data_IF_311568068385
#
_entry.id   IF_311568068385
#
_cell.length_a   1.000
_cell.length_b   1.000
_cell.length_c   1.000
_cell.angle_alpha   90.00
_cell.angle_beta   90.00
_cell.angle_gamma   90.00
#
_symmetry.space_group_name_H-M   'P 1'
#
loop_
_entity.id
_entity.type
_entity.pdbx_description
1 polymer ?
#
# COMPACT_ATOMS: atom_id res chain seq x y z
N UNK A 1 -14.48 -12.39 -21.36
CA UNK A 1 -13.49 -11.09 -21.23
C UNK A 1 -14.48 -10.26 -20.16
N UNK A 2 -13.27 -9.78 -18.73
CA UNK A 2 -14.18 -9.36 -17.93
C UNK A 2 -13.85 -7.69 -18.67
N UNK A 3 -14.94 -6.66 -18.81
CA UNK A 3 -15.62 -5.89 -19.65
C UNK A 3 -14.85 -4.97 -18.25
N UNK A 4 -13.55 -4.18 -19.00
CA UNK A 4 -13.00 -3.35 -18.33
C UNK A 4 -13.50 -2.01 -17.91
N UNK A 5 -14.75 -1.80 -17.09
CA UNK A 5 -15.39 -0.49 -16.63
C UNK A 5 -14.62 0.76 -16.01
N UNK A 6 -13.52 0.49 -15.06
CA UNK A 6 -12.41 0.87 -14.39
C UNK A 6 -11.03 1.27 -14.85
N UNK A 7 -10.60 2.15 -14.45
CA UNK A 7 -9.04 2.35 -14.81
C UNK A 7 -7.91 1.87 -14.53
N UNK A 8 -7.46 1.44 -14.31
CA UNK A 8 -6.44 0.43 -13.05
C UNK A 8 -4.94 1.12 -13.25
N UNK A 9 -4.11 1.40 -12.23
CA UNK A 9 -3.17 1.70 -12.61
C UNK A 9 -2.36 1.25 -10.79
N UNK A 10 -1.01 0.39 -11.34
CA UNK A 10 -0.13 -0.51 -10.32
C UNK A 10 0.98 0.23 -10.15
N UNK A 11 1.16 0.61 -8.99
CA UNK A 11 2.77 1.65 -8.10
C UNK A 11 3.51 0.39 -7.82
N UNK A 12 4.85 0.76 -7.92
CA UNK A 12 5.82 0.14 -7.62
C UNK A 12 6.98 0.84 -6.47
N UNK A 13 6.83 0.76 -5.25
CA UNK A 13 7.63 1.71 -4.21
C UNK A 13 8.86 0.82 -4.69
N UNK A 14 9.78 1.67 -5.09
CA UNK A 14 11.01 1.02 -5.04
C UNK A 14 12.17 1.86 -4.48
N UNK A 15 13.35 1.13 -3.48
CA UNK A 15 14.44 2.20 -3.02
C UNK A 15 15.78 0.99 -3.14
N UNK A 16 16.37 1.49 -3.52
CA UNK A 16 17.88 0.07 -3.48
C UNK A 16 17.09 -0.96 -4.15
N UNK A 17 16.57 -1.51 -5.22
CA UNK A 17 15.74 -3.33 -5.33
C UNK A 17 16.75 -3.75 -6.21
N UNK A 18 17.86 -3.42 -6.64
CA UNK A 18 18.79 -3.55 -7.77
C UNK A 18 19.11 -5.42 -7.55
N UNK A 19 18.55 -6.41 -7.08
CA UNK A 19 18.20 -7.71 -7.06
C UNK A 19 17.46 -8.03 -7.32
N UNK A 20 15.83 -7.26 -6.42
CA UNK A 20 14.71 -7.77 -7.02
C UNK A 20 13.84 -6.92 -7.61
N UNK A 21 13.97 -6.04 -8.47
CA UNK A 21 13.08 -5.48 -9.60
C UNK A 21 13.47 -5.91 -10.55
N UNK A 22 14.01 -6.43 -11.05
CA UNK A 22 13.69 -7.43 -12.34
C UNK A 22 12.85 -8.78 -12.24
N UNK A 23 13.31 -9.53 -11.07
CA UNK A 23 12.46 -10.28 -10.75
C UNK A 23 10.96 -10.08 -10.35
N UNK A 24 10.53 -9.01 -10.10
CA UNK A 24 9.57 -8.85 -9.59
C UNK A 24 8.73 -8.42 -11.04
N UNK A 25 9.04 -7.70 -12.26
CA UNK A 25 8.68 -7.50 -13.01
C UNK A 25 8.08 -8.42 -13.79
N UNK A 26 9.46 -9.72 -13.82
CA UNK A 26 8.89 -10.59 -14.61
C UNK A 26 8.04 -11.70 -14.02
N UNK A 27 7.86 -11.47 -12.44
CA UNK A 27 6.44 -12.31 -11.78
C UNK A 27 5.16 -11.52 -11.95
N UNK A 28 4.84 -10.28 -12.86
CA UNK A 28 3.82 -9.85 -13.10
C UNK A 28 2.85 -10.58 -13.98
N UNK A 29 2.23 -11.35 -13.85
CA UNK A 29 1.21 -11.78 -14.62
C UNK A 29 0.62 -11.19 -15.93
N UNK A 30 0.82 -12.15 -17.25
CA UNK A 30 0.97 -11.32 -18.65
C UNK A 30 -0.99 -11.00 -18.46
N UNK A 31 -1.86 -11.44 -17.53
CA UNK A 31 -3.02 -11.01 -17.28
C UNK A 31 -3.16 -9.73 -16.62
N UNK A 32 -1.83 -9.47 -15.90
CA UNK A 32 -2.41 -7.96 -14.83
C UNK A 32 -1.52 -7.13 -15.88
N UNK A 33 -0.75 -7.56 -16.63
CA UNK A 33 0.04 -6.43 -17.85
C UNK A 33 -0.95 -6.39 -18.82
N UNK A 34 -1.80 -6.89 -19.04
CA UNK A 34 -3.25 -6.62 -20.48
C UNK A 34 -4.25 -5.77 -19.53
N UNK A 35 -4.35 -6.17 -18.13
CA UNK A 35 -5.45 -5.43 -17.09
C UNK A 35 -4.73 -4.19 -17.16
N UNK A 36 -3.81 -3.67 -16.36
CA UNK A 36 -3.21 -2.49 -16.46
C UNK A 36 -3.11 -1.60 -17.16
N UNK A 37 -3.90 -0.35 -17.04
CA UNK A 37 -3.40 1.02 -17.34
C UNK A 37 -2.20 1.31 -17.65
N UNK A 38 -1.47 1.31 -16.80
CA UNK A 38 -0.04 2.02 -16.36
C UNK A 38 0.30 0.78 -15.12
N UNK A 39 1.54 0.80 -15.62
CA UNK A 39 3.06 0.60 -14.27
C UNK A 39 3.86 1.35 -14.43
N UNK A 40 3.66 2.04 -12.67
CA UNK A 40 4.92 2.83 -12.58
C UNK A 40 5.67 2.65 -11.58
N UNK A 41 6.92 2.47 -11.80
CA UNK A 41 8.20 2.25 -10.75
C UNK A 41 8.25 3.48 -10.15
N UNK A 42 7.93 4.15 -8.96
CA UNK A 42 8.00 4.71 -8.25
C UNK A 42 9.65 4.77 -7.20
N UNK A 43 10.71 4.89 -7.58
CA UNK A 43 11.99 5.25 -7.37
C UNK A 43 12.34 6.50 -5.98
N UNK A 44 12.39 5.81 -5.09
CA UNK A 44 12.81 6.70 -3.89
C UNK A 44 14.17 7.81 -3.62
N UNK A 45 14.66 7.65 -4.95
CA UNK A 45 16.14 8.15 -5.14
C UNK A 45 17.09 6.97 -4.46
N UNK A 46 17.08 5.92 -5.30
CA UNK A 46 17.81 4.96 -5.38
C UNK A 46 19.35 5.33 -5.56
N UNK A 47 20.11 4.78 -4.68
CA UNK A 47 21.83 4.94 -4.57
C UNK A 47 22.17 3.81 -5.54
N UNK A 48 21.46 2.82 -5.70
CA UNK A 48 22.35 1.65 -6.62
C UNK A 48 21.34 2.01 -8.15
N UNK A 49 21.86 1.10 -8.82
CA UNK A 49 21.35 0.71 -10.13
C UNK A 49 19.96 0.25 -10.67
N UNK A 50 18.72 0.52 -9.78
CA UNK A 50 17.76 0.31 -9.84
C UNK A 50 16.99 0.72 -10.74
N UNK A 51 17.13 1.90 -11.27
CA UNK A 51 16.30 2.53 -12.23
C UNK A 51 16.84 1.90 -13.46
N UNK A 52 18.09 1.66 -13.99
CA UNK A 52 18.91 1.96 -14.40
C UNK A 52 18.88 0.53 -15.56
N UNK A 53 18.83 -0.52 -14.23
CA UNK A 53 18.20 -1.98 -14.82
C UNK A 53 16.79 -1.92 -15.24
N UNK A 54 15.82 -1.33 -14.62
CA UNK A 54 14.58 -0.88 -15.23
C UNK A 54 14.20 -0.35 -16.21
N UNK A 55 14.88 0.48 -16.75
CA UNK A 55 15.03 1.35 -17.61
C UNK A 55 15.28 0.63 -18.60
N UNK A 56 16.54 -0.61 -18.76
CA UNK A 56 17.08 -1.12 -19.56
C UNK A 56 15.95 -2.43 -20.12
N UNK A 57 15.54 -3.10 -18.65
CA UNK A 57 14.59 -3.92 -19.35
C UNK A 57 13.19 -3.71 -19.70
N UNK A 58 12.82 -2.40 -19.41
CA UNK A 58 11.34 -1.93 -20.25
C UNK A 58 11.75 -1.88 -21.90
N UNK A 59 13.14 -1.23 -21.97
CA UNK A 59 13.52 -0.98 -23.75
C UNK A 59 13.77 -2.58 -24.15
N UNK A 60 14.47 -3.45 -23.22
CA UNK A 60 14.80 -5.37 -24.21
C UNK A 60 13.25 -5.45 -24.61
N UNK A 61 11.73 -5.59 -23.32
CA UNK A 61 10.59 -6.08 -23.55
C UNK A 61 9.94 -5.20 -24.03
N UNK A 62 10.06 -3.86 -24.61
CA UNK A 62 9.06 -3.27 -25.62
C UNK A 62 7.88 -2.54 -24.44
N UNK A 63 8.16 -2.40 -23.20
CA UNK A 63 6.99 -2.42 -22.32
C UNK A 63 6.15 -0.83 -22.36
N UNK A 64 5.26 -0.72 -23.35
CA UNK A 64 4.69 0.77 -23.28
C UNK A 64 4.17 1.27 -21.82
N UNK A 65 3.72 0.26 -21.17
CA UNK A 65 2.59 0.51 -20.54
C UNK A 65 2.81 0.60 -18.76
N UNK A 66 5.13 0.21 -19.02
CA UNK A 66 5.42 0.50 -17.81
C UNK A 66 6.10 2.17 -18.06
N UNK A 67 6.39 2.99 -16.77
CA UNK A 67 6.64 4.29 -16.31
C UNK A 67 7.52 3.79 -15.27
N UNK A 68 8.63 5.10 -15.01
CA UNK A 68 9.56 5.13 -14.24
C UNK A 68 9.74 6.38 -14.14
N UNK A 69 9.93 6.49 -12.68
CA UNK A 69 9.90 7.75 -12.18
C UNK A 69 11.13 7.88 -10.80
N UNK A 70 11.93 8.82 -11.23
CA UNK A 70 12.62 8.88 -9.82
C UNK A 70 13.09 10.18 -9.16
N UNK A 71 12.71 10.18 -7.84
CA UNK A 71 12.46 10.99 -6.79
C UNK A 71 13.93 11.99 -7.25
N UNK A 72 14.07 13.35 -6.70
CA UNK A 72 15.67 13.95 -6.84
C UNK A 72 15.95 13.96 -5.80
N UNK A 73 15.25 13.43 -4.36
CA UNK A 73 15.25 13.44 -3.05
C UNK A 73 14.22 12.04 -2.54
N UNK A 74 15.36 11.35 -1.71
CA UNK A 74 14.31 10.77 -0.73
C UNK A 74 13.01 10.85 -0.50
N UNK A 75 12.29 10.73 -0.14
CA UNK A 75 10.50 11.14 0.09
C UNK A 75 10.15 10.62 1.52
N UNK A 76 10.88 9.70 1.95
CA UNK A 76 10.28 8.39 2.41
C UNK A 76 9.27 7.30 1.79
N UNK A 77 8.94 6.36 2.95
CA UNK A 77 8.02 5.32 2.00
C UNK A 77 6.73 5.97 2.20
N UNK A 78 6.01 6.87 3.08
CA UNK A 78 4.75 7.53 3.19
C UNK A 78 4.78 8.70 2.10
N UNK A 79 5.88 9.36 2.05
CA UNK A 79 6.22 10.51 0.98
C UNK A 79 5.98 10.11 -0.55
N UNK A 80 6.33 8.76 -0.72
CA UNK A 80 6.69 8.14 -2.46
C UNK A 80 4.79 7.83 -2.22
N UNK A 81 4.01 7.19 -1.19
CA UNK A 81 2.77 6.74 -1.27
C UNK A 81 2.05 8.00 -1.63
N UNK A 82 2.59 8.88 -1.38
CA UNK A 82 1.40 10.50 -1.25
C UNK A 82 1.78 10.75 -2.68
N UNK A 83 3.00 10.52 -3.15
CA UNK A 83 3.53 11.11 -4.87
C UNK A 83 2.07 9.93 -5.43
N UNK A 84 2.67 8.99 -5.53
CA UNK A 84 1.65 7.65 -6.50
C UNK A 84 0.30 8.07 -6.31
N UNK A 85 -0.50 8.20 -5.11
CA UNK A 85 -1.92 8.43 -4.89
C UNK A 85 -2.16 9.66 -5.95
N UNK A 86 -1.12 10.71 -5.79
CA UNK A 86 -1.83 12.15 -6.11
C UNK A 86 -1.45 11.58 -7.75
N UNK A 87 -0.75 11.08 -8.01
CA UNK A 87 0.00 10.70 -9.62
C UNK A 87 -1.90 10.29 -10.32
N UNK A 88 -1.93 8.71 -9.81
CA UNK A 88 -3.70 8.41 -9.80
C UNK A 88 -4.44 8.87 -10.31
N UNK A 89 -4.78 10.29 -9.35
CA UNK A 89 -6.01 10.74 -8.91
C UNK A 89 -5.87 12.17 -10.38
N UNK A 90 -4.50 12.40 -10.17
CA UNK A 90 -4.28 13.44 -11.24
C UNK A 90 -4.65 12.60 -12.71
N UNK A 91 -4.10 11.84 -12.47
CA UNK A 91 -4.33 10.85 -14.51
C UNK A 91 -5.51 10.40 -14.42
N UNK A 92 -6.61 10.62 -13.45
CA UNK A 92 -8.10 10.30 -13.67
C UNK A 92 -8.01 8.30 -13.78
N UNK A 93 -7.29 7.26 -12.96
CA UNK A 93 -7.17 6.25 -12.61
C UNK A 93 -8.00 6.02 -11.68
N UNK A 94 -9.16 5.36 -11.48
CA UNK A 94 -10.29 4.41 -10.58
C UNK A 94 -9.72 4.06 -9.41
N UNK A 95 -8.44 3.06 -9.65
CA UNK A 95 -8.13 1.82 -8.77
C UNK A 95 -6.28 2.14 -8.71
N UNK A 96 -5.90 2.48 -7.65
CA UNK A 96 -4.42 2.41 -7.44
C UNK A 96 -3.94 1.40 -6.79
N UNK A 97 -3.37 0.03 -7.23
CA UNK A 97 -2.37 -1.10 -6.30
C UNK A 97 -0.86 -0.41 -6.18
N UNK A 98 -0.97 -0.49 -4.88
CA UNK A 98 0.65 -0.45 -4.35
C UNK A 98 1.35 -1.73 -4.24
N UNK A 99 2.41 -2.25 -4.69
CA UNK A 99 3.34 -3.41 -4.67
C UNK A 99 4.71 -2.82 -3.83
N UNK A 100 5.13 -3.95 -3.81
CA UNK A 100 7.06 -2.96 -3.08
C UNK A 100 7.77 -4.29 -4.14
N UNK A 101 9.13 -3.34 -4.11
CA UNK A 101 10.03 -3.79 -5.16
C UNK A 101 10.56 -5.09 -4.46
N UNK A 102 11.06 -5.26 -3.19
CA UNK A 102 11.16 -6.01 -2.38
C UNK A 102 10.88 -7.39 -2.84
N UNK A 103 9.99 -8.19 -3.35
CA UNK A 103 9.63 -8.97 -3.91
C UNK A 103 8.67 -9.99 -2.31
N UNK A 104 8.51 -9.04 -1.19
CA UNK A 104 8.17 -9.84 0.08
C UNK A 104 6.83 -10.10 -0.02
N UNK A 105 5.98 -9.58 -1.14
CA UNK A 105 4.39 -9.79 -1.78
C UNK A 105 4.27 -10.37 -3.20
N UNK A 106 3.22 -11.41 -3.16
CA UNK A 106 2.67 -11.88 -4.67
C UNK A 106 2.90 -10.92 -5.70
N UNK A 107 3.01 -10.40 -6.40
CA UNK A 107 2.20 -9.71 -7.71
C UNK A 107 1.31 -10.24 -8.36
N UNK A 108 1.03 -11.92 -8.31
CA UNK A 108 0.05 -13.07 -8.80
C UNK A 108 -0.94 -12.37 -8.08
N UNK A 109 -1.39 -11.69 -7.33
CA UNK A 109 -2.47 -11.60 -6.23
C UNK A 109 -3.06 -10.08 -6.47
N UNK A 110 -2.25 -9.40 -7.22
CA UNK A 110 -2.62 -8.25 -7.80
C UNK A 110 -4.44 -8.04 -8.72
N UNK A 111 -4.45 -9.16 -9.40
CA UNK A 111 -5.96 -9.18 -10.53
C UNK A 111 -6.88 -9.46 -9.00
N UNK A 112 -6.35 -10.84 -8.14
CA UNK A 112 -7.29 -10.83 -7.01
C UNK A 112 -7.77 -9.71 -6.10
N UNK A 113 -6.99 -8.77 -5.99
CA UNK A 113 -7.08 -7.74 -5.07
C UNK A 113 -7.87 -6.76 -6.17
N UNK A 114 -7.65 -6.46 -6.73
CA UNK A 114 -8.77 -5.54 -8.31
C UNK A 114 -9.77 -6.03 -8.16
N UNK A 115 -10.09 -7.54 -8.39
CA UNK A 115 -11.29 -7.67 -8.59
C UNK A 115 -12.31 -7.44 -7.79
N UNK A 116 -11.80 -7.26 -6.02
CA UNK A 116 -12.46 -7.07 -4.90
C UNK A 116 -13.65 -5.91 -5.27
N UNK A 117 -12.95 -4.32 -5.78
CA UNK A 117 -13.43 -3.73 -6.37
C UNK A 117 -14.31 -3.37 -7.90
N UNK A 118 -14.43 -4.40 -8.48
CA UNK A 118 -15.54 -4.36 -9.61
C UNK A 118 -16.89 -5.27 -8.84
N UNK A 119 -16.57 -5.74 -7.34
CA UNK A 119 -18.28 -6.29 -7.33
C UNK A 119 -18.78 -5.50 -5.73
N UNK A 120 -17.96 -4.71 -5.43
CA UNK A 120 -18.63 -3.86 -4.67
C UNK A 120 -17.73 -2.33 -4.63
N UNK A 121 -18.30 -1.61 -3.69
CA UNK A 121 -18.17 0.00 -3.70
C UNK A 121 -17.34 -0.14 -2.01
N UNK A 122 -16.05 -0.52 -2.46
CA UNK A 122 -15.08 -0.32 -1.18
C UNK A 122 -14.11 0.35 -1.39
N UNK A 123 -13.47 1.49 -0.05
CA UNK A 123 -12.14 2.51 -0.10
C UNK A 123 -11.11 1.84 -0.54
N UNK A 124 -10.91 0.75 0.01
CA UNK A 124 -9.56 -0.32 0.03
C UNK A 124 -9.46 -1.49 -0.08
N UNK A 125 -8.89 -1.88 -0.31
CA UNK A 125 -8.18 -3.62 0.05
C UNK A 125 -7.13 -4.00 0.09
N UNK A 126 -6.63 -5.18 0.69
CA UNK A 126 -4.79 -5.40 0.93
C UNK A 126 -4.97 -6.51 0.88
N UNK A 127 -4.11 -7.44 0.84
CA UNK A 127 -3.72 -8.68 1.34
C UNK A 127 -3.40 -9.06 2.41
N UNK A 128 -3.60 -9.97 3.22
CA UNK A 128 -2.93 -9.72 4.63
C UNK A 128 -2.15 -11.27 4.29
N UNK A 129 -1.17 -11.20 4.83
CA UNK A 129 0.13 -11.81 5.47
C UNK A 129 -0.36 -13.00 6.76
N UNK A 130 -1.23 -12.11 7.76
CA UNK A 130 -1.37 -13.36 8.83
C UNK A 130 -2.56 -14.00 8.67
N UNK A 131 -3.62 -13.86 7.55
CA UNK A 131 -4.61 -15.02 7.18
C UNK A 131 -4.16 -15.41 6.04
N UNK A 132 -2.93 -15.43 5.11
CA UNK A 132 -1.80 -16.20 4.47
C UNK A 132 -1.08 -17.12 4.75
N UNK A 133 -1.25 -17.68 6.57
CA UNK A 133 -0.75 -18.02 6.87
C UNK A 133 0.82 -17.88 7.12
N UNK A 134 1.50 -17.27 7.86
CA UNK A 134 2.70 -16.23 7.38
C UNK A 134 4.26 -16.86 8.19
N UNK A 135 3.73 -17.97 8.97
CA UNK A 135 4.79 -18.84 9.45
C UNK A 135 5.32 -19.93 8.45
N UNK A 136 4.53 -20.31 7.20
CA UNK A 136 5.15 -21.05 6.70
C UNK A 136 6.04 -20.01 5.26
N UNK A 137 5.74 -18.82 5.63
CA UNK A 137 6.65 -18.05 4.63
C UNK A 137 8.18 -17.40 5.83
N UNK A 138 8.58 -18.10 6.55
CA UNK A 138 9.48 -17.86 7.02
C UNK A 138 9.58 -16.55 8.23
N UNK A 139 8.05 -15.97 8.32
CA UNK A 139 7.84 -14.59 8.91
C UNK A 139 8.72 -14.74 10.35
N UNK A 140 9.38 -14.10 10.93
CA UNK A 140 10.00 -14.08 11.91
C UNK A 140 9.19 -14.06 13.62
N UNK A 141 9.15 -15.08 14.88
CA UNK A 141 8.43 -14.97 15.68
C UNK A 141 7.74 -13.63 16.20
N UNK A 142 8.50 -13.10 16.44
CA UNK A 142 8.96 -11.53 16.68
C UNK A 142 8.11 -10.97 16.24
N UNK A 143 8.20 -11.06 14.43
CA UNK A 143 7.26 -10.08 13.86
C UNK A 143 6.06 -10.43 13.65
N UNK A 144 5.44 -11.71 14.40
CA UNK A 144 4.51 -12.34 14.26
C UNK A 144 3.54 -12.11 15.26
N UNK A 145 4.13 -12.27 16.57
CA UNK A 145 3.53 -11.66 17.89
C UNK A 145 3.66 -10.44 17.65
N UNK A 146 4.42 -9.27 17.04
CA UNK A 146 4.36 -8.27 17.08
C UNK A 146 3.13 -7.31 16.54
N UNK A 147 2.80 -8.39 15.21
CA UNK A 147 2.08 -8.08 14.38
C UNK A 147 0.47 -8.24 15.14
N UNK A 148 0.68 -9.32 15.91
CA UNK A 148 -0.77 -10.01 16.21
C UNK A 148 -1.32 -9.00 17.44
N UNK A 149 -0.43 -8.33 18.58
CA UNK A 149 -0.11 -7.18 19.40
C UNK A 149 -1.14 -5.88 18.82
N UNK A 150 -0.18 -5.50 17.83
CA UNK A 150 -0.41 -4.19 17.45
C UNK A 150 -2.28 -4.65 16.26
N UNK A 151 -2.27 -5.21 15.90
CA UNK A 151 -3.45 -5.40 15.15
C UNK A 151 -4.28 -5.72 15.80
N UNK A 152 -4.60 -6.61 17.10
CA UNK A 152 -5.56 -6.70 18.22
C UNK A 152 -5.87 -5.27 18.85
N UNK A 153 -4.60 -4.40 19.30
CA UNK A 153 -4.80 -3.24 19.94
C UNK A 153 -5.54 -1.99 18.84
N UNK A 154 -5.49 -2.41 17.48
CA UNK A 154 -5.71 -1.54 16.47
C UNK A 154 -7.40 -1.49 15.94
N UNK A 155 -7.34 -3.25 15.92
CA UNK A 155 -9.24 -3.67 16.28
C UNK A 155 -9.62 -2.96 17.43
N UNK A 156 -9.34 -3.41 18.58
CA UNK A 156 -10.09 -2.63 19.59
C UNK A 156 -10.44 -1.10 19.39
N UNK A 157 -9.37 -0.34 19.28
CA UNK A 157 -9.68 1.23 19.69
C UNK A 157 -10.49 1.46 17.97
N UNK A 158 -10.65 1.04 16.88
CA UNK A 158 -10.92 1.11 15.80
C UNK A 158 -12.39 0.89 15.73
N UNK A 159 -12.86 -0.14 16.40
CA UNK A 159 -14.16 -0.97 16.57
C UNK A 159 -14.01 -1.57 14.93
N UNK A 160 -12.86 -2.45 14.53
CA UNK A 160 -12.71 -3.22 13.08
C UNK A 160 -12.65 -4.96 13.73
N UNK A 161 -12.57 -5.50 12.67
CA UNK A 161 -12.13 -6.94 12.75
C UNK A 161 -10.83 -7.26 11.71
N UNK A 162 -10.00 -6.64 11.66
CA UNK A 162 -9.06 -6.74 10.27
C UNK A 162 -7.91 -7.81 10.57
N UNK A 163 -7.41 -8.67 10.27
CA UNK A 163 -6.55 -9.58 10.75
C UNK A 163 -5.08 -9.16 10.25
N UNK A 164 -5.27 -8.14 9.67
CA UNK A 164 -3.69 -7.25 9.91
C UNK A 164 -3.78 -5.93 9.32
N UNK A 165 -2.89 -5.05 10.18
CA UNK A 165 -2.87 -3.74 9.51
C UNK A 165 -1.59 -3.07 8.88
N UNK A 166 -0.74 -4.13 9.05
CA UNK A 166 0.93 -3.79 8.82
C UNK A 166 1.39 -4.20 7.12
N UNK A 167 -0.21 -5.04 6.42
CA UNK A 167 0.79 -5.33 5.49
C UNK A 167 0.67 -4.27 4.31
N UNK A 168 1.88 -3.94 3.17
CA UNK A 168 1.81 -3.32 2.27
C UNK A 168 1.77 -3.81 1.07
N UNK A 169 0.83 -4.41 0.70
CA UNK A 169 0.01 -4.97 -0.19
C UNK A 169 -1.05 -4.37 -0.44
N UNK A 170 -1.55 -3.32 -1.03
CA UNK A 170 -2.61 -3.00 -1.18
C UNK A 170 -3.27 -2.27 -2.33
N UNK A 171 -5.04 -1.65 -2.42
CA UNK A 171 -5.05 -1.31 -3.26
C UNK A 171 -6.49 -0.12 -2.81
N UNK A 172 -6.31 0.97 -3.37
CA UNK A 172 -7.24 1.94 -3.01
C UNK A 172 -8.33 2.46 -4.05
N UNK A 173 -9.22 2.80 -4.13
CA UNK A 173 -10.40 3.33 -4.73
C UNK A 173 -9.94 5.01 -4.75
N UNK A 174 -9.15 5.73 -5.85
CA UNK A 174 -8.76 6.94 -6.19
C UNK A 174 -10.06 7.87 -5.70
N UNK A 175 -11.32 7.60 -5.84
CA UNK A 175 -12.56 7.99 -4.69
C UNK A 175 -12.31 8.21 -3.88
N UNK A 176 -12.48 7.08 -2.83
CA UNK A 176 -12.04 7.00 -1.80
C UNK A 176 -10.63 7.64 -1.10
N UNK A 177 -9.75 8.16 -1.83
CA UNK A 177 -8.76 8.67 -1.30
C UNK A 177 -8.94 10.22 -1.77
N UNK A 178 -9.40 10.89 -2.38
CA UNK A 178 -10.23 12.34 -2.70
C UNK A 178 -10.82 12.96 -1.37
N UNK A 179 -11.29 11.69 -0.67
CA UNK A 179 -12.19 12.13 -0.02
C UNK A 179 -11.37 12.28 1.73
N UNK A 180 -10.27 12.03 1.52
CA UNK A 180 -9.69 12.20 2.78
C UNK A 180 -8.19 12.88 2.80
N UNK A 181 -7.58 13.44 3.86
CA UNK A 181 -6.22 14.39 3.79
C UNK A 181 -5.51 13.64 4.21
N UNK A 182 -4.98 12.42 3.40
CA UNK A 182 -3.86 11.54 3.25
C UNK A 182 -2.54 12.38 3.19
N UNK A 183 -2.31 13.33 2.13
CA UNK A 183 -1.21 14.61 2.43
C UNK A 183 -0.82 14.93 3.36
N UNK A 184 -1.55 14.78 5.01
CA UNK A 184 -1.61 14.83 5.73
C UNK A 184 -0.76 14.11 6.56
N UNK A 185 -0.67 13.19 6.31
CA UNK A 185 0.26 11.82 6.98
C UNK A 185 1.71 12.25 6.95
N UNK A 186 2.24 10.84 7.66
CA UNK A 186 3.45 10.95 8.24
C UNK A 186 3.84 10.69 6.54
N UNK A 187 5.27 11.27 6.56
CA UNK A 187 6.36 10.22 4.85
C UNK A 187 7.01 8.92 5.92
N UNK A 188 7.04 8.35 7.04
CA UNK A 188 7.36 7.03 7.65
C UNK A 188 6.48 5.79 7.53
N UNK A 189 6.93 4.80 7.86
CA UNK A 189 5.90 3.83 7.46
C UNK A 189 4.53 3.51 8.55
N UNK A 190 4.63 4.29 9.55
CA UNK A 190 3.02 4.50 10.25
C UNK A 190 2.67 5.24 9.18
N UNK A 191 2.31 5.93 7.98
CA UNK A 191 1.29 6.15 7.12
C UNK A 191 0.83 5.12 7.12
N UNK A 192 0.79 4.40 6.61
CA UNK A 192 -0.34 2.89 6.62
C UNK A 192 -1.34 2.74 7.46
N UNK A 193 -1.28 2.93 8.95
CA UNK A 193 -2.21 2.96 9.71
C UNK A 193 -3.12 4.38 9.57
N UNK A 194 -2.60 5.71 9.88
CA UNK A 194 -3.22 6.88 9.46
C UNK A 194 -3.94 6.79 8.37
N UNK A 195 -3.54 6.20 7.08
CA UNK A 195 -4.27 6.01 5.85
C UNK A 195 -5.62 5.09 5.87
N UNK A 196 -5.53 4.28 6.96
CA UNK A 196 -6.63 3.21 7.40
C UNK A 196 -7.38 3.90 8.56
N UNK A 197 -7.20 4.54 9.08
CA UNK A 197 -8.03 5.51 9.99
C UNK A 197 -9.02 6.35 9.19
N UNK A 198 -8.32 7.14 8.21
CA UNK A 198 -8.71 8.10 7.46
C UNK A 198 -9.98 7.26 6.59
N UNK A 199 -9.35 6.31 6.13
CA UNK A 199 -10.61 5.31 4.60
C UNK A 199 -11.85 5.19 5.98
N UNK A 200 -11.90 4.39 7.15
CA UNK A 200 -12.52 3.99 7.88
C UNK A 200 -13.36 5.41 9.05
N UNK A 201 -12.99 6.51 9.15
CA UNK A 201 -13.53 7.86 9.04
C UNK A 201 -14.18 8.54 8.28
N UNK A 202 -14.33 8.04 6.73
CA UNK A 202 -14.99 8.18 6.17
C UNK A 202 -16.11 7.60 5.31
N UNK A 203 -16.28 6.94 6.14
CA UNK A 203 -17.63 5.70 5.94
C UNK A 203 -16.96 4.57 4.93
N UNK A 204 -15.96 4.72 4.19
CA UNK A 204 -15.13 3.41 3.18
C UNK A 204 -15.48 2.16 3.63
N UNK A 205 -15.76 1.21 3.09
CA UNK A 205 -15.42 -0.37 3.23
C UNK A 205 -14.18 -0.41 3.23
N UNK A 206 -13.47 -1.65 4.14
CA UNK A 206 -12.23 -2.08 4.01
C UNK A 206 -12.58 -3.81 3.56
N UNK A 207 -11.68 -4.41 2.89
CA UNK A 207 -11.90 -5.83 2.36
C UNK A 207 -10.39 -6.45 2.27
N UNK A 208 -10.08 -7.58 2.81
CA UNK A 208 -8.50 -8.26 2.53
C UNK A 208 -9.29 -9.71 1.99
N UNK A 209 -8.13 -9.87 1.31
CA UNK A 209 -7.90 -11.62 1.31
C UNK A 209 -6.06 -11.91 1.55
N UNK A 210 -6.95 -13.60 1.89
CA UNK A 210 -4.92 -13.80 2.45
C UNK A 210 -4.59 -14.02 1.00
N UNK A 211 -2.80 -13.63 1.16
CA UNK A 211 -1.60 -14.02 0.56
C UNK A 211 -0.81 -14.66 1.51
N UNK A 212 0.06 -15.66 0.60
CA UNK A 212 1.41 -15.88 1.18
C UNK A 212 2.56 -15.03 1.12
N UNK A 213 2.94 -15.50 1.78
CA UNK A 213 4.35 -13.91 2.12
C UNK A 213 5.59 -14.82 2.09
N UNK A 214 6.87 -14.12 1.90
CA UNK A 214 7.99 -15.13 2.09
C UNK A 214 9.07 -13.67 2.54
N UNK A 215 9.68 -14.55 3.44
CA UNK A 215 10.93 -13.65 4.30
C UNK A 215 12.06 -14.48 3.96
N UNK A 216 12.83 -13.70 2.82
CA UNK A 216 14.11 -14.13 2.35
C UNK A 216 15.33 -12.97 3.14
N UNK A 217 16.38 -13.18 2.73
CA UNK A 217 17.42 -12.75 3.01
C UNK A 217 17.77 -11.70 3.17
N UNK A 218 16.30 -10.62 2.51
CA UNK A 218 16.41 -9.41 2.42
C UNK A 218 16.18 -8.08 3.52
N UNK A 219 17.49 -7.54 3.66
CA UNK A 219 17.06 -6.27 4.88
C UNK A 219 15.58 -5.55 5.46
N UNK A 220 15.38 -5.63 6.12
CA UNK A 220 14.35 -4.99 6.98
C UNK A 220 14.20 -3.90 7.24
N UNK A 221 13.96 -2.57 6.35
CA UNK A 221 14.34 -1.23 6.66
C UNK A 221 13.74 -0.99 8.00
N UNK A 222 12.97 -1.30 8.55
CA UNK A 222 11.55 -0.69 9.52
C UNK A 222 12.13 -1.37 10.58
N UNK A 223 12.87 -0.25 11.55
CA UNK A 223 12.98 -0.64 12.74
C UNK A 223 11.16 -0.88 13.83
N UNK A 224 11.65 -1.93 13.76
CA UNK A 224 10.33 -2.20 14.67
C UNK A 224 9.39 -1.82 15.88
N UNK A 225 10.65 -1.56 16.90
CA UNK A 225 10.34 -1.11 18.03
C UNK A 225 9.90 0.47 18.24
N UNK A 226 10.70 1.23 16.98
CA UNK A 226 10.23 2.16 16.55
C UNK A 226 8.66 3.02 16.29
N UNK A 227 8.63 1.69 14.73
CA UNK A 227 7.54 1.48 14.29
C UNK A 227 6.04 1.13 15.36
N UNK A 228 6.35 0.35 16.25
CA UNK A 228 5.46 -0.50 17.73
C UNK A 228 5.28 1.00 18.10
N UNK A 229 6.08 2.15 18.57
CA UNK A 229 5.59 3.32 19.47
C UNK A 229 4.97 3.92 18.54
N UNK A 230 5.10 4.39 17.13
CA UNK A 230 4.31 5.23 16.53
C UNK A 230 3.16 4.59 16.05
N UNK A 231 3.15 3.31 16.10
CA UNK A 231 1.47 3.23 16.09
C UNK A 231 0.77 3.26 17.19
N UNK A 232 1.32 3.20 18.31
CA UNK A 232 0.42 3.22 19.56
C UNK A 232 0.17 4.63 19.74
N UNK A 233 1.44 5.44 19.46
CA UNK A 233 1.50 6.82 19.18
C UNK A 233 -0.05 7.48 18.64
N UNK A 234 -0.26 6.84 17.39
CA UNK A 234 -1.56 7.11 15.95
C UNK A 234 -2.78 6.55 17.06
N UNK A 235 -2.75 5.52 17.95
CA UNK A 235 -3.75 5.37 18.17
C UNK A 235 -3.94 6.37 19.71
N UNK A 236 -3.22 6.36 20.33
CA UNK A 236 -3.62 7.87 21.23
C UNK A 236 -4.26 8.89 20.66
N UNK A 237 -3.61 9.61 19.79
CA UNK A 237 -4.00 10.55 18.87
C UNK A 237 -5.45 10.28 18.27
N UNK A 238 -5.61 8.81 17.22
CA UNK A 238 -7.04 9.10 17.44
C UNK A 238 -8.18 9.15 18.63
N UNK A 239 -7.81 8.50 20.07
CA UNK A 239 -8.79 8.37 20.61
C UNK A 239 -8.51 9.65 21.51
N UNK A 240 -7.93 10.77 21.37
CA UNK A 240 -7.62 12.12 21.36
C UNK A 240 -8.95 12.66 20.44
N UNK A 241 -8.81 12.46 19.27
CA UNK A 241 -9.65 12.63 17.94
C UNK A 241 -10.84 12.60 18.49
N UNK A 242 -11.24 11.62 18.96
CA UNK A 242 -12.57 10.50 18.72
C UNK A 242 -13.27 11.67 20.17
N UNK A 243 -12.63 11.61 21.03
CA UNK A 243 -13.26 12.00 22.60
C UNK A 243 -13.63 13.93 22.19
N UNK A 244 -13.01 14.26 21.07
CA UNK A 244 -12.83 15.68 21.37
C UNK A 244 -11.57 16.44 21.91
N UNK A 245 -11.18 15.64 22.97
CA UNK A 245 -10.08 16.48 23.47
C UNK A 245 -8.77 17.14 22.43
N UNK A 246 -8.89 17.24 21.40
CA UNK A 246 -7.82 17.33 20.55
C UNK A 246 -8.07 17.25 19.21
N UNK A 247 -7.63 18.31 18.19
CA UNK A 247 -8.09 18.22 17.09
C UNK A 247 -6.44 17.53 16.04
N UNK A 248 -6.84 17.04 15.12
CA UNK A 248 -5.91 16.45 14.11
C UNK A 248 -6.23 16.79 12.45
N UNK A 249 -5.52 17.65 11.76
CA UNK A 249 -5.84 17.94 10.60
C UNK A 249 -5.93 16.49 9.64
N UNK A 250 -5.35 15.94 10.26
CA UNK A 250 -5.02 14.11 9.36
C UNK A 250 -6.29 13.48 9.78
N UNK A 251 -7.15 13.41 10.71
CA UNK A 251 -8.46 13.15 10.99
C UNK A 251 -9.50 14.03 10.72
N UNK A 252 -9.25 15.24 10.30
CA UNK A 252 -10.59 16.20 10.30
C UNK A 252 -11.02 15.84 8.66
N UNK A 253 -11.89 14.97 8.69
CA UNK A 253 -12.54 14.45 7.18
C UNK A 253 -13.75 15.29 7.37
N UNK A 254 -13.86 15.90 6.06
CA UNK A 254 -15.16 16.67 5.53
C UNK A 254 -16.30 15.09 5.73
N UNK A 255 -17.44 16.04 6.14
CA UNK A 255 -18.79 15.42 6.79
C UNK A 255 -19.17 15.02 5.45
N UNK A 256 -19.34 13.94 4.79
CA UNK A 256 -20.38 13.64 3.55
C UNK A 256 -21.65 13.90 3.29
N UNK A 257 -21.67 15.01 2.65
CA UNK A 257 -23.01 15.31 2.70
C UNK A 257 -23.60 14.26 2.12
N UNK A 258 -24.68 13.66 2.49
CA UNK A 258 -26.00 12.58 2.42
C UNK A 258 -26.98 14.04 1.77
N UNK A 259 -27.03 13.52 0.34
CA UNK A 259 -27.78 14.34 -0.26
C UNK A 259 -29.12 13.29 -0.46
#
# INVERSE_FOLDING_TARGET
>A
MIKKEKKFFIFILSYNHRRTILNLLERIPKSVWDLADEILIADDCSKDDTVERAMQYKKDNKLKKLTIIRHEKNKGYGGNQKFCYNYAISKGYDIAVMVHGDLQYPPEYIEPLFNLFNKQNIGMAFGSRMSGNPLKGNMPLYKYFGNIFLTTTENIILGTRLTEFHSGFRAYSTEALKKIPFNKNSNDFHFDSEIIIQILLSNNKIKEIPIPTFYGDEKCNVNVIKYGFNILGIMGQYLLYKTNLRSYEKFSIAPVKII
#
